data_IF_364934452551
#
_entry.id   IF_364934452551
#
_cell.length_a   1.000
_cell.length_b   1.000
_cell.length_c   1.000
_cell.angle_alpha   90.00
_cell.angle_beta   90.00
_cell.angle_gamma   90.00
#
_symmetry.space_group_name_H-M   'P 1'
#
loop_
_entity.id
_entity.type
_entity.pdbx_description
1 polymer ?
#
# COMPACT_ATOMS: atom_id res chain seq x y z
N UNK A 1 -8.82 8.56 -12.86
CA UNK A 1 -7.78 8.50 -12.63
C UNK A 1 -6.59 8.99 -12.98
N UNK A 2 -5.68 10.28 -12.50
CA UNK A 2 -4.21 10.29 -12.62
C UNK A 2 -3.42 9.78 -11.97
N UNK A 3 -2.57 8.77 -12.48
CA UNK A 3 -1.16 8.53 -11.74
C UNK A 3 -0.17 9.38 -12.33
N UNK A 4 0.68 10.20 -10.68
CA UNK A 4 1.42 10.97 -10.50
C UNK A 4 2.94 9.96 -11.08
N UNK A 5 3.62 10.79 -11.50
CA UNK A 5 5.04 9.60 -11.60
C UNK A 5 5.58 9.41 -9.99
N UNK A 6 5.75 8.06 -9.98
CA UNK A 6 6.21 7.76 -8.24
C UNK A 6 7.64 8.72 -7.90
N UNK A 7 7.95 8.78 -7.43
CA UNK A 7 9.43 9.16 -6.48
C UNK A 7 10.09 8.28 -6.17
N UNK A 8 11.45 7.75 -6.40
CA UNK A 8 12.31 6.69 -6.75
C UNK A 8 13.31 7.48 -5.91
N UNK A 9 13.05 5.98 -4.97
CA UNK A 9 14.46 5.85 -4.00
C UNK A 9 16.22 5.82 -4.90
N UNK A 10 16.72 5.85 -4.99
CA UNK A 10 17.87 5.98 -5.58
C UNK A 10 18.23 4.83 -5.04
N UNK A 11 18.96 3.45 -6.01
CA UNK A 11 19.50 2.26 -6.02
C UNK A 11 20.28 1.53 -5.32
N UNK A 12 21.09 2.86 -5.10
CA UNK A 12 22.30 2.97 -3.58
C UNK A 12 21.91 3.48 -2.44
N UNK A 13 20.89 3.70 -2.50
CA UNK A 13 20.37 4.40 -1.39
C UNK A 13 20.50 3.71 -0.16
N UNK A 14 20.77 3.57 1.20
CA UNK A 14 21.27 3.26 2.64
C UNK A 14 19.90 2.30 3.04
N UNK A 15 18.27 2.65 2.64
CA UNK A 15 17.81 2.07 3.02
C UNK A 15 17.01 1.01 2.54
N UNK A 16 17.35 0.90 1.22
CA UNK A 16 17.28 -0.37 0.29
C UNK A 16 17.72 -1.54 1.55
N UNK A 17 19.45 -1.31 1.47
CA UNK A 17 19.55 -2.28 2.02
C UNK A 17 18.99 -2.80 3.50
N UNK A 18 18.85 -1.72 4.61
CA UNK A 18 18.54 -1.71 5.63
C UNK A 18 16.92 -2.40 5.58
N UNK A 19 16.14 -1.62 4.46
CA UNK A 19 14.83 -2.36 4.61
C UNK A 19 14.93 -4.38 3.93
N UNK A 20 15.83 -5.20 3.35
CA UNK A 20 16.23 -5.62 2.94
C UNK A 20 16.13 -6.34 4.07
N UNK A 21 17.48 -6.41 4.78
CA UNK A 21 17.61 -7.21 6.02
C UNK A 21 16.93 -7.30 6.84
N UNK A 22 16.04 -5.89 7.39
CA UNK A 22 14.97 -6.32 8.28
C UNK A 22 13.58 -7.30 8.03
N UNK A 23 13.74 -7.21 6.43
CA UNK A 23 12.57 -7.98 6.24
C UNK A 23 12.98 -9.28 6.09
N UNK A 24 14.06 -9.89 5.74
CA UNK A 24 15.22 -10.80 5.59
C UNK A 24 14.61 -11.88 6.99
N UNK A 25 15.28 -10.76 7.88
CA UNK A 25 15.68 -11.28 9.68
C UNK A 25 13.86 -11.58 10.09
N UNK A 26 12.80 -10.75 9.87
CA UNK A 26 11.50 -10.75 10.19
C UNK A 26 10.91 -12.01 9.31
N UNK A 27 11.55 -12.51 7.68
CA UNK A 27 10.91 -13.72 7.50
C UNK A 27 11.66 -15.01 7.85
N UNK A 28 12.41 -14.90 8.19
CA UNK A 28 13.42 -16.32 9.15
C UNK A 28 13.02 -16.52 10.10
N UNK A 29 12.52 -15.32 11.36
CA UNK A 29 11.98 -16.11 12.32
C UNK A 29 10.86 -16.66 12.46
N UNK A 30 9.72 -16.52 11.09
CA UNK A 30 8.66 -17.06 10.88
C UNK A 30 8.36 -18.09 9.35
N UNK A 31 10.09 -18.81 9.72
CA UNK A 31 10.40 -19.88 8.41
C UNK A 31 10.18 -19.91 7.43
N UNK A 32 9.80 -18.46 6.75
CA UNK A 32 9.61 -18.12 5.68
C UNK A 32 10.47 -18.14 4.72
N UNK A 33 11.02 -19.15 3.55
CA UNK A 33 12.24 -18.85 2.81
C UNK A 33 11.76 -18.54 1.50
N UNK A 34 10.55 -17.99 1.33
CA UNK A 34 10.49 -17.32 -0.25
C UNK A 34 10.79 -15.99 -0.93
N UNK A 35 12.43 -15.83 -1.10
CA UNK A 35 12.85 -14.92 -1.77
C UNK A 35 12.16 -13.89 -2.41
N UNK A 36 11.50 -14.13 -3.17
CA UNK A 36 10.80 -13.20 -4.08
C UNK A 36 9.50 -12.50 -3.56
N UNK A 37 8.92 -13.21 -2.42
CA UNK A 37 8.09 -12.17 -1.57
C UNK A 37 8.98 -11.47 -0.35
N UNK A 38 10.29 -11.89 0.21
CA UNK A 38 11.17 -10.98 0.80
C UNK A 38 11.59 -9.71 -0.05
N UNK A 39 12.05 -10.26 -1.04
CA UNK A 39 12.55 -8.85 -2.47
C UNK A 39 11.40 -7.87 -2.19
N UNK A 40 10.05 -8.38 -2.63
CA UNK A 40 8.81 -7.48 -3.29
C UNK A 40 8.36 -6.96 -2.03
N UNK A 41 8.24 -7.34 -0.43
CA UNK A 41 8.36 -6.62 0.12
C UNK A 41 9.09 -5.48 0.94
N UNK A 42 10.46 -5.68 0.87
CA UNK A 42 11.28 -4.92 1.35
C UNK A 42 11.31 -3.80 0.24
N UNK A 43 10.81 -4.20 -1.12
CA UNK A 43 10.74 -2.58 -2.36
C UNK A 43 9.98 -2.41 -2.00
N UNK A 44 8.75 -2.67 -1.47
CA UNK A 44 7.20 -2.03 -1.36
C UNK A 44 7.68 -1.16 -0.03
N UNK A 45 8.03 -1.65 1.06
CA UNK A 45 8.58 -0.59 1.83
C UNK A 45 9.66 0.32 1.70
N UNK A 46 10.59 0.24 0.52
CA UNK A 46 11.49 1.68 -0.41
C UNK A 46 10.76 2.38 -0.90
N UNK A 47 9.78 1.62 -1.60
CA UNK A 47 8.51 2.24 -1.94
C UNK A 47 7.26 3.85 -1.61
N UNK A 48 7.26 3.16 -0.47
CA UNK A 48 6.45 3.97 0.97
C UNK A 48 6.88 5.13 1.81
N UNK A 49 8.33 4.96 1.15
CA UNK A 49 9.09 5.91 2.01
C UNK A 49 8.85 7.56 1.74
N UNK A 50 8.28 7.82 0.48
CA UNK A 50 7.49 8.86 0.13
C UNK A 50 5.99 8.17 0.12
N UNK A 51 5.48 9.87 0.91
CA UNK A 51 4.34 9.57 1.49
C UNK A 51 3.31 9.51 0.10
N UNK A 52 4.18 10.60 -1.09
CA UNK A 52 3.58 10.74 -2.11
C UNK A 52 3.25 9.54 -3.12
N UNK A 53 3.76 8.78 -3.07
CA UNK A 53 3.80 7.11 -3.53
C UNK A 53 2.61 5.95 -3.11
N UNK A 54 2.73 6.66 -1.29
CA UNK A 54 1.56 5.72 -0.85
C UNK A 54 0.13 6.45 -1.22
N UNK A 55 -0.07 7.83 -1.12
CA UNK A 55 -1.59 8.68 -2.06
C UNK A 55 -1.67 8.69 -3.29
N UNK A 56 -0.82 8.05 -3.93
CA UNK A 56 -0.44 8.39 -5.69
C UNK A 56 -1.43 8.32 -6.30
N UNK A 57 -3.06 8.04 -6.00
CA UNK A 57 -4.24 7.45 -6.62
C UNK A 57 -4.71 9.10 -6.75
N UNK A 58 -5.25 9.61 -8.13
CA UNK A 58 -5.72 10.78 -7.60
C UNK A 58 -7.08 10.64 -8.49
N UNK A 59 -8.40 11.24 -7.79
CA UNK A 59 -9.67 10.81 -8.74
C UNK A 59 -9.76 11.62 -9.96
N UNK A 60 -10.82 11.68 -10.79
CA UNK A 60 -11.01 12.82 -12.00
C UNK A 60 -10.91 14.50 -11.90
N UNK A 61 -11.30 14.41 -10.11
CA UNK A 61 -11.18 16.12 -9.95
C UNK A 61 -9.36 15.95 -9.62
N UNK A 62 -8.76 15.18 -9.48
CA UNK A 62 -6.96 15.50 -9.08
C UNK A 62 -6.86 15.40 -7.69
N UNK A 63 -8.05 15.33 -6.73
CA UNK A 63 -8.10 14.97 -5.39
C UNK A 63 -7.66 13.78 -4.88
N UNK A 64 -6.57 13.45 -3.91
CA UNK A 64 -5.66 12.19 -3.56
C UNK A 64 -6.86 11.32 -3.16
N UNK A 65 -6.56 9.85 -3.19
CA UNK A 65 -7.61 9.23 -2.67
C UNK A 65 -6.81 8.71 -1.92
N UNK A 66 -7.64 8.63 -0.37
CA UNK A 66 -7.10 8.43 1.30
C UNK A 66 -7.53 7.26 1.33
N UNK A 67 -8.54 6.80 0.93
CA UNK A 67 -9.41 5.65 1.41
C UNK A 67 -8.99 4.35 0.57
N UNK A 68 -9.22 3.54 1.16
CA UNK A 68 -8.89 1.77 0.48
C UNK A 68 -10.69 1.65 -0.93
N UNK A 69 -11.54 2.16 -0.26
CA UNK A 69 -12.93 1.78 -1.07
C UNK A 69 -12.68 3.23 -2.08
N UNK A 70 -12.25 4.34 -1.73
CA UNK A 70 -12.30 5.38 -3.20
C UNK A 70 -11.11 4.75 -4.47
N UNK A 71 -10.14 4.21 -3.54
CA UNK A 71 -9.24 3.79 -4.68
C UNK A 71 -10.17 2.62 -5.27
N UNK A 72 -10.59 1.70 -5.22
CA UNK A 72 -10.86 0.33 -5.62
C UNK A 72 -12.20 0.60 -6.70
N UNK A 73 -13.22 1.51 -6.03
CA UNK A 73 -14.43 2.86 -7.09
C UNK A 73 -14.03 2.85 -8.05
N UNK A 74 -12.96 3.70 -7.92
CA UNK A 74 -11.69 4.11 -9.25
C UNK A 74 -11.46 3.54 -10.07
N UNK A 75 -10.95 2.28 -9.42
CA UNK A 75 -9.55 1.42 -10.33
C UNK A 75 -10.98 0.78 -11.32
N UNK A 76 -12.16 0.33 -11.11
CA UNK A 76 -13.27 -0.39 -11.37
C UNK A 76 -13.46 -0.18 -12.67
N UNK A 77 -13.35 1.92 -12.86
CA UNK A 77 -13.56 2.05 -14.40
C UNK A 77 -12.61 2.25 -15.16
N UNK A 78 -11.31 1.76 -14.63
CA UNK A 78 -10.10 1.68 -16.01
C UNK A 78 -9.78 0.78 -16.76
N UNK A 79 -9.62 0.93 -17.86
CA UNK A 79 -9.51 -0.13 -18.99
C UNK A 79 -8.27 -1.53 -18.15
N UNK A 80 -8.18 -2.17 -19.13
CA UNK A 80 -7.56 -3.60 -18.47
C UNK A 80 -5.52 -3.57 -18.53
N UNK A 81 -4.90 -2.75 -18.73
CA UNK A 81 -3.99 -2.54 -18.16
C UNK A 81 -3.77 -1.49 -17.38
N UNK A 82 -4.44 -0.61 -17.00
CA UNK A 82 -4.34 -0.27 -15.90
C UNK A 82 -5.08 -0.89 -14.78
N UNK A 83 -5.93 -1.27 -14.73
CA UNK A 83 -6.53 -1.89 -13.43
C UNK A 83 -5.75 -3.04 -12.67
N UNK A 84 -5.08 -3.37 -13.71
CA UNK A 84 -3.94 -4.38 -12.91
C UNK A 84 -2.82 -3.59 -12.15
N UNK A 85 -2.49 -2.97 -12.33
CA UNK A 85 -1.38 -1.88 -11.56
C UNK A 85 -2.40 -0.91 -10.60
N UNK A 86 -3.59 -0.77 -10.54
CA UNK A 86 -4.49 -0.03 -9.37
C UNK A 86 -4.96 -0.98 -8.55
N UNK A 87 -4.97 -2.15 -8.93
CA UNK A 87 -4.84 -3.42 -7.20
C UNK A 87 -3.98 -3.73 -7.06
N UNK A 88 -2.77 -4.14 -7.91
CA UNK A 88 -1.66 -4.01 -7.08
C UNK A 88 -1.41 -3.12 -6.37
N UNK A 89 -1.44 -1.42 -6.52
CA UNK A 89 -1.32 -0.37 -5.30
C UNK A 89 -1.98 -0.53 -4.46
N UNK A 90 -3.39 -0.68 -4.75
CA UNK A 90 -4.47 -1.03 -3.66
C UNK A 90 -3.62 -2.14 -2.40
N UNK A 91 -3.23 -3.85 -3.48
CA UNK A 91 -2.61 -4.38 -2.14
C UNK A 91 -1.40 -3.86 -1.37
N UNK A 92 -1.15 -3.18 -2.03
CA UNK A 92 0.61 -3.01 -1.70
C UNK A 92 0.30 -2.02 -0.30
N UNK A 93 -0.69 -0.70 -0.40
CA UNK A 93 -1.33 -0.19 0.11
C UNK A 93 -1.75 -0.86 1.64
N UNK A 94 -2.65 -1.37 1.09
CA UNK A 94 -3.47 -2.83 2.39
C UNK A 94 -2.57 -3.02 3.18
N UNK A 95 -1.24 -3.74 2.44
CA UNK A 95 -0.51 -4.85 3.24
C UNK A 95 0.33 -3.61 4.33
N UNK A 96 0.39 -2.81 4.20
CA UNK A 96 1.52 -1.96 4.62
C UNK A 96 0.72 -0.92 5.26
N UNK A 97 -0.31 -0.58 5.53
CA UNK A 97 -1.23 0.42 6.41
C UNK A 97 -2.13 -0.68 7.56
N UNK A 98 -2.00 -2.30 7.12
CA UNK A 98 -1.99 -3.66 8.48
C UNK A 98 -0.82 -3.91 8.78
N UNK A 99 0.21 -3.60 8.14
CA UNK A 99 1.52 -3.84 8.94
C UNK A 99 2.01 -3.05 9.85
N UNK A 100 1.91 -1.90 10.06
CA UNK A 100 2.64 -0.29 10.37
C UNK A 100 2.18 0.33 11.58
N UNK A 101 0.44 -0.16 10.78
CA UNK A 101 -0.65 0.84 11.99
C UNK A 101 -1.97 -0.07 11.92
N UNK A 102 -1.48 -0.62 13.35
CA UNK A 102 -3.10 -1.27 14.28
C UNK A 102 -3.72 0.15 14.58
N UNK A 103 -3.31 1.47 14.53
CA UNK A 103 -4.17 2.67 14.64
C UNK A 103 -5.01 3.37 13.72
N UNK A 104 -4.44 2.72 12.11
CA UNK A 104 -5.13 3.29 10.90
C UNK A 104 -6.33 2.31 11.47
N UNK A 105 -6.41 0.81 11.80
CA UNK A 105 -7.54 0.09 11.97
C UNK A 105 -8.34 0.29 13.18
N UNK A 106 -7.89 1.27 14.72
CA UNK A 106 -8.59 1.97 15.68
C UNK A 106 -9.37 3.51 14.99
N UNK A 107 -8.66 3.90 13.99
CA UNK A 107 -9.06 4.83 13.29
C UNK A 107 -10.61 4.52 12.50
N UNK A 108 -10.07 3.83 11.99
CA UNK A 108 -11.49 3.48 11.06
C UNK A 108 -12.42 2.64 11.87
N UNK A 109 -12.36 2.25 13.31
CA UNK A 109 -13.36 1.58 13.98
C UNK A 109 -13.63 2.75 14.62
N UNK A 110 -13.44 3.88 15.10
CA UNK A 110 -13.60 4.86 15.73
C UNK A 110 -14.23 6.34 14.86
N UNK A 111 -14.09 5.76 13.34
CA UNK A 111 -14.60 7.04 12.77
C UNK A 111 -15.95 6.47 12.59
N UNK A 112 -16.01 5.34 13.45
CA UNK A 112 -17.86 4.41 13.20
C UNK A 112 -18.90 5.90 13.94
N UNK A 113 -18.27 7.14 13.99
CA UNK A 113 -18.86 8.07 14.40
C UNK A 113 -19.44 9.13 13.20
N UNK A 114 -18.53 8.60 11.89
CA UNK A 114 -18.73 9.22 10.39
C UNK A 114 -17.85 8.54 9.46
N UNK A 115 -19.37 7.52 8.96
CA UNK A 115 -18.99 6.71 8.08
C UNK A 115 -17.84 6.58 7.46
N UNK A 116 -16.78 5.62 7.42
CA UNK A 116 -15.39 5.81 7.06
C UNK A 116 -15.71 4.67 6.47
N UNK A 117 -15.02 4.40 4.95
CA UNK A 117 -15.82 3.53 3.96
C UNK A 117 -15.03 1.94 4.23
N UNK A 118 -13.65 2.91 4.58
CA UNK A 118 -12.39 1.26 4.75
C UNK A 118 -13.17 0.36 5.70
N UNK A 119 -13.80 0.85 6.76
CA UNK A 119 -14.19 -0.46 7.95
C UNK A 119 -15.40 -1.41 7.60
N UNK A 120 -16.03 -1.25 6.19
CA UNK A 120 -16.80 -2.26 6.39
C UNK A 120 -16.10 -3.36 5.42
N UNK A 121 -14.11 -3.02 5.00
CA UNK A 121 -13.29 -4.50 4.30
C UNK A 121 -13.12 -5.28 5.83
N UNK A 122 -14.05 -5.86 5.90
CA UNK A 122 -13.73 -7.44 7.23
C UNK A 122 -13.41 -8.22 6.11
N UNK A 123 -12.16 -8.44 6.21
CA UNK A 123 -11.33 -9.69 5.16
C UNK A 123 -11.45 -10.89 5.88
N UNK A 124 -12.68 -11.12 6.91
CA UNK A 124 -12.93 -12.20 6.84
C UNK A 124 -14.01 -13.14 6.39
N UNK A 125 -13.72 -14.01 5.24
CA UNK A 125 -14.27 -15.17 4.76
C UNK A 125 -13.61 -16.31 5.10
#
# INVERSE_FOLDING_TARGET
MLYEKRRQVPPDHPIRRMFRSLTEMSFERIELRDRDLTRYVADLLVEFVHIDNLYNLHDDQGKRLETIVDMLLESAAQAPAGEREARKHIGDYTLFMMGIFPEYLKRVKTSSLISHPDVLMDYTK
#
